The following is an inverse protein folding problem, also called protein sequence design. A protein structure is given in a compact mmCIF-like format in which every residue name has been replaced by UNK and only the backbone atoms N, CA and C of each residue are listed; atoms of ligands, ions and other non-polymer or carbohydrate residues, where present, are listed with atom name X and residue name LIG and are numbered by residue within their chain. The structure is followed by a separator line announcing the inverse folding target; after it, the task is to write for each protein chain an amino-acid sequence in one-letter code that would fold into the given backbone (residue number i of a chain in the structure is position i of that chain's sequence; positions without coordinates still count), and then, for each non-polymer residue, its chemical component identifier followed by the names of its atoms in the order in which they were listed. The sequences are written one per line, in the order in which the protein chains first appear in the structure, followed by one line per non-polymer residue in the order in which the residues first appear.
data_IF_318549400273
#
_entry.id   IF_318549400273
#
_cell.length_a   1.000
_cell.length_b   1.000
_cell.length_c   1.000
_cell.angle_alpha   90.00
_cell.angle_beta   90.00
_cell.angle_gamma   90.00
#
_symmetry.space_group_name_H-M   'P 1'
#
loop_
_entity.id
_entity.type
_entity.pdbx_description
1 polymer ?
#
# COMPACT_ATOMS: atom_id res chain seq x y z
N UNK A 1 -13.06 -30.22 -16.12
CA UNK A 1 -14.76 -30.52 -15.38
C UNK A 1 -14.67 -30.12 -14.53
N UNK A 2 -14.62 -29.02 -13.26
CA UNK A 2 -14.95 -29.20 -12.06
C UNK A 2 -16.05 -28.71 -11.84
N UNK A 3 -16.31 -29.28 -10.42
CA UNK A 3 -17.85 -29.36 -10.60
C UNK A 3 -18.11 -27.83 -9.57
N UNK A 4 -18.62 -27.12 -10.01
CA UNK A 4 -19.53 -25.63 -9.55
C UNK A 4 -20.55 -26.23 -8.37
N UNK A 5 -20.51 -25.87 -6.91
CA UNK A 5 -21.49 -26.17 -5.95
C UNK A 5 -21.79 -24.84 -4.89
N UNK A 6 -22.80 -23.82 -5.59
CA UNK A 6 -22.79 -22.92 -4.54
C UNK A 6 -24.34 -23.89 -4.02
N UNK A 7 -23.85 -23.77 -2.72
CA UNK A 7 -24.91 -23.88 -1.65
C UNK A 7 -24.54 -22.72 -0.50
N UNK A 8 -25.83 -21.84 -0.60
CA UNK A 8 -26.31 -20.77 0.87
C UNK A 8 -28.21 -21.34 1.03
N UNK A 9 -28.12 -21.92 2.13
CA UNK A 9 -29.36 -22.46 2.50
C UNK A 9 -29.07 -21.57 4.13
N UNK A 10 -30.27 -20.55 3.95
CA UNK A 10 -30.51 -19.48 5.43
C UNK A 10 -32.06 -20.28 5.55
N UNK A 11 -31.75 -20.98 6.90
CA UNK A 11 -33.53 -20.81 7.54
C UNK A 11 -33.77 -19.81 8.27
N UNK A 12 -34.51 -19.47 7.81
CA UNK A 12 -35.13 -18.20 9.26
C UNK A 12 -36.56 -19.38 8.97
N UNK A 13 -37.01 -19.37 10.80
CA UNK A 13 -38.08 -19.89 11.46
C UNK A 13 -39.01 -18.91 12.21
N UNK A 14 -40.06 -19.06 11.66
CA UNK A 14 -41.16 -18.82 12.99
C UNK A 14 -42.53 -19.65 12.80
N UNK A 15 -42.77 -20.04 13.73
CA UNK A 15 -44.02 -20.13 14.33
C UNK A 15 -45.51 -21.13 13.70
N UNK A 16 -45.65 -21.81 13.97
CA UNK A 16 -46.88 -22.85 15.19
C UNK A 16 -47.85 -23.83 14.72
N UNK A 17 -47.80 -24.48 15.17
CA UNK A 17 -49.10 -25.57 15.29
C UNK A 17 -49.30 -27.10 14.65
N UNK A 18 -48.38 -27.95 14.73
CA UNK A 18 -49.06 -29.35 13.52
C UNK A 18 -47.63 -29.95 14.45
N UNK A 19 -48.18 -31.41 14.94
CA UNK A 19 -47.70 -32.41 14.99
C UNK A 19 -47.13 -33.36 14.03
N UNK A 20 -45.95 -33.30 13.40
CA UNK A 20 -45.85 -34.28 12.15
C UNK A 20 -44.36 -34.07 12.96
N UNK A 21 -44.11 -35.98 13.36
CA UNK A 21 -42.48 -36.58 13.07
C UNK A 21 -42.46 -36.48 11.95
N UNK A 22 -41.44 -35.69 11.72
CA UNK A 22 -40.79 -35.98 10.37
C UNK A 22 -39.21 -36.02 10.75
N UNK A 23 -39.18 -37.21 10.23
CA UNK A 23 -37.50 -38.17 10.21
C UNK A 23 -36.33 -36.76 10.45
N UNK A 24 -35.72 -36.32 11.41
CA UNK A 24 -34.53 -35.49 11.31
C UNK A 24 -33.96 -36.24 10.43
N UNK A 25 -33.51 -35.85 8.79
CA UNK A 25 -32.62 -35.88 8.19
C UNK A 25 -31.12 -35.69 9.41
N UNK A 26 -29.91 -36.46 9.33
CA UNK A 26 -28.97 -36.10 10.06
C UNK A 26 -28.34 -34.91 9.50
N UNK A 27 -28.25 -33.67 10.77
CA UNK A 27 -27.67 -32.90 10.48
C UNK A 27 -26.47 -32.86 9.68
N UNK A 28 -26.06 -32.64 8.68
CA UNK A 28 -24.98 -31.97 8.52
C UNK A 28 -24.15 -31.75 9.47
N UNK A 29 -23.52 -31.77 10.56
CA UNK A 29 -22.35 -31.48 10.96
C UNK A 29 -22.12 -30.01 10.67
N UNK A 30 -22.38 -28.66 10.83
CA UNK A 30 -21.76 -27.88 10.52
C UNK A 30 -20.80 -28.07 11.61
N UNK A 31 -19.37 -27.91 10.44
CA UNK A 31 -18.39 -27.81 10.38
C UNK A 31 -17.87 -26.59 11.35
N UNK A 32 -16.99 -27.22 12.91
CA UNK A 32 -16.74 -25.97 14.08
C UNK A 32 -16.80 -24.33 13.01
N UNK A 33 -17.53 -23.42 13.08
CA UNK A 33 -17.12 -22.04 13.04
C UNK A 33 -16.30 -21.55 13.56
N UNK A 34 -14.99 -21.18 12.45
CA UNK A 34 -14.11 -20.81 13.10
C UNK A 34 -13.64 -18.94 13.67
N UNK A 35 -14.80 -18.69 13.04
CA UNK A 35 -15.47 -17.44 13.72
C UNK A 35 -16.34 -16.60 13.18
N UNK A 36 -17.10 -15.65 13.76
CA UNK A 36 -17.78 -14.41 13.26
C UNK A 36 -17.55 -13.14 13.06
N UNK A 37 -17.79 -12.42 11.88
CA UNK A 37 -17.67 -11.32 11.71
C UNK A 37 -18.93 -10.26 11.63
N UNK A 38 -19.21 -9.23 12.20
CA UNK A 38 -20.30 -8.47 11.89
C UNK A 38 -20.54 -7.45 10.86
N UNK A 39 -21.25 -6.80 10.39
CA UNK A 39 -21.60 -5.25 9.90
C UNK A 39 -22.68 -4.97 10.18
N UNK A 40 -22.70 -3.89 10.43
CA UNK A 40 -23.87 -3.07 10.85
C UNK A 40 -23.82 -1.75 9.97
N UNK A 41 -24.95 -2.25 9.13
CA UNK A 41 -25.28 -1.35 8.36
C UNK A 41 -26.39 0.26 8.67
N UNK A 42 -26.49 -0.40 10.19
CA UNK A 42 -27.30 1.05 10.78
C UNK A 42 -26.42 2.11 11.64
N UNK A 43 -24.73 1.84 11.28
CA UNK A 43 -23.90 2.36 12.26
C UNK A 43 -22.50 2.49 11.37
N UNK A 44 -22.64 3.91 10.55
CA UNK A 44 -21.21 3.95 9.46
C UNK A 44 -20.26 4.48 10.44
N UNK A 45 -19.07 3.90 9.96
CA UNK A 45 -17.63 4.77 10.20
C UNK A 45 -17.29 5.78 9.55
N UNK A 46 -17.87 6.18 8.63
CA UNK A 46 -17.76 6.95 7.59
C UNK A 46 -17.54 7.24 6.33
N UNK A 47 -17.27 7.81 5.82
CA UNK A 47 -17.50 7.46 3.88
C UNK A 47 -15.65 6.89 3.63
N UNK A 48 -15.39 6.39 3.54
CA UNK A 48 -14.59 5.23 2.74
C UNK A 48 -13.49 6.18 2.20
N UNK A 49 -12.06 6.63 2.88
CA UNK A 49 -11.14 7.75 2.58
C UNK A 49 -10.32 6.84 1.46
N UNK A 50 -10.38 5.45 1.07
CA UNK A 50 -9.14 4.70 0.35
C UNK A 50 -7.60 4.52 1.10
N UNK A 51 -7.46 5.24 2.14
CA UNK A 51 -6.16 5.59 2.82
C UNK A 51 -4.82 3.95 2.05
N UNK A 52 -5.65 2.82 2.10
CA UNK A 52 -4.66 1.92 1.88
C UNK A 52 -4.51 1.79 0.32
N UNK A 53 -5.00 2.19 -0.22
CA UNK A 53 -5.39 1.86 -1.54
C UNK A 53 -4.48 2.37 -2.67
N UNK A 54 -2.92 1.88 -2.39
CA UNK A 54 -2.20 2.25 -2.97
C UNK A 54 -0.95 1.25 -3.10
N UNK A 55 0.21 1.19 -3.57
CA UNK A 55 1.15 0.27 -3.55
C UNK A 55 2.65 0.73 -4.56
N UNK A 56 3.46 0.20 -4.27
CA UNK A 56 5.03 0.64 -4.65
C UNK A 56 5.25 -0.27 -5.63
N UNK A 57 6.10 0.59 -6.76
CA UNK A 57 6.22 -0.28 -7.79
C UNK A 57 4.80 -1.00 -9.02
N UNK A 58 3.75 -0.98 -8.42
CA UNK A 58 2.78 -2.08 -9.12
C UNK A 58 2.14 -1.61 -10.38
N UNK A 59 2.49 0.11 -11.11
CA UNK A 59 2.59 0.59 -12.30
C UNK A 59 3.10 -0.28 -13.07
N UNK A 60 2.87 -0.72 -14.47
CA UNK A 60 3.68 -0.64 -15.52
C UNK A 60 3.92 0.54 -15.69
N UNK A 61 4.99 0.59 -16.50
CA UNK A 61 5.91 2.00 -17.16
C UNK A 61 6.24 1.86 -18.27
N UNK A 62 5.86 2.89 -19.08
CA UNK A 62 6.69 2.70 -20.41
C UNK A 62 7.92 3.60 -20.32
N UNK A 63 9.07 3.11 -21.46
CA UNK A 63 10.83 3.18 -21.15
C UNK A 63 10.83 4.63 -21.91
N UNK A 64 9.59 5.80 -22.61
CA UNK A 64 9.66 7.12 -22.99
C UNK A 64 9.11 7.70 -22.14
N UNK A 65 8.80 7.45 -20.79
CA UNK A 65 8.25 7.99 -19.46
C UNK A 65 7.09 8.20 -19.89
N UNK A 66 6.03 8.42 -21.07
CA UNK A 66 4.69 8.36 -21.02
C UNK A 66 3.68 7.43 -20.07
N UNK A 67 2.69 8.16 -19.87
CA UNK A 67 1.61 7.45 -18.94
C UNK A 67 1.32 5.83 -19.44
N UNK A 68 1.42 5.30 -18.88
CA UNK A 68 1.23 3.52 -18.93
C UNK A 68 -0.70 3.26 -19.34
N UNK A 69 -1.32 2.57 -20.01
CA UNK A 69 -2.40 2.21 -20.21
C UNK A 69 -2.79 0.95 -20.38
N UNK A 70 -1.94 -0.39 -19.80
CA UNK A 70 -1.71 -1.83 -20.04
C UNK A 70 -3.04 -2.09 -19.15
N UNK A 71 -3.08 -1.59 -18.39
CA UNK A 71 -3.88 -1.80 -16.66
C UNK A 71 -5.13 -1.22 -17.36
N UNK A 72 -6.40 -1.79 -17.85
CA UNK A 72 -7.71 -1.17 -17.67
C UNK A 72 -8.28 -0.23 -16.54
N UNK A 73 -8.09 0.64 -17.02
CA UNK A 73 -9.24 1.89 -16.18
C UNK A 73 -9.73 1.51 -15.23
N UNK A 74 -10.79 0.75 -15.51
CA UNK A 74 -11.59 0.47 -14.16
C UNK A 74 -11.37 -0.60 -13.20
N UNK A 75 -10.02 -1.04 -13.39
CA UNK A 75 -9.46 -1.73 -12.52
C UNK A 75 -8.96 -0.75 -11.11
N UNK A 76 -8.23 0.18 -12.07
CA UNK A 76 -7.17 1.07 -10.75
C UNK A 76 -8.40 1.92 -10.32
N UNK A 77 -9.40 2.25 -11.01
CA UNK A 77 -10.24 3.58 -10.53
C UNK A 77 -11.49 2.46 -9.48
N UNK A 78 -11.43 1.51 -9.75
CA UNK A 78 -12.74 0.75 -8.79
C UNK A 78 -12.03 0.06 -8.03
N UNK A 79 -10.92 0.33 -7.65
CA UNK A 79 -10.17 0.38 -5.98
C UNK A 79 -10.11 1.50 -5.57
N UNK A 80 -10.46 2.81 -5.89
CA UNK A 80 -10.32 4.06 -5.20
C UNK A 80 -8.67 4.16 -4.87
N UNK A 81 -8.25 4.45 -6.29
CA UNK A 81 -6.61 4.39 -6.25
C UNK A 81 -6.67 5.64 -6.13
N UNK A 82 -5.29 5.74 -5.03
CA UNK A 82 -4.71 6.79 -4.09
C UNK A 82 -3.75 7.11 -3.81
N UNK A 83 -2.86 6.08 -4.13
CA UNK A 83 -1.68 6.80 -4.08
C UNK A 83 -0.46 5.61 -5.14
N UNK A 84 0.87 5.65 -5.00
CA UNK A 84 2.16 5.15 -5.86
C UNK A 84 3.23 5.67 -5.33
N UNK A 85 3.85 4.70 -5.02
CA UNK A 85 5.55 4.99 -4.39
C UNK A 85 6.58 4.41 -5.87
N UNK A 86 7.65 5.18 -6.08
CA UNK A 86 8.26 4.64 -7.22
C UNK A 86 9.87 5.20 -7.39
N UNK A 87 10.41 4.99 -7.91
CA UNK A 87 11.82 5.99 -8.36
C UNK A 87 12.39 5.04 -9.42
N UNK A 88 11.83 3.74 -10.08
CA UNK A 88 12.55 3.02 -10.85
C UNK A 88 13.80 1.94 -10.55
N UNK A 89 13.57 1.30 -9.05
CA UNK A 89 14.38 0.63 -9.07
C UNK A 89 14.52 -1.22 -9.68
N UNK A 90 15.07 -1.56 -9.53
CA UNK A 90 15.44 -3.23 -10.18
C UNK A 90 15.31 -3.18 -11.69
N UNK A 91 15.28 -2.22 -12.19
CA UNK A 91 15.08 -2.14 -13.72
C UNK A 91 16.34 -3.16 -14.68
N UNK A 92 15.61 -3.53 -15.90
CA UNK A 92 16.85 -4.47 -16.63
C UNK A 92 18.19 -3.99 -16.87
N UNK A 93 19.35 -4.81 -17.12
CA UNK A 93 20.60 -4.41 -17.46
C UNK A 93 20.53 -2.60 -17.85
N UNK A 94 21.40 -2.30 -17.54
CA UNK A 94 21.86 -0.55 -18.34
C UNK A 94 20.94 0.62 -17.34
N UNK A 95 20.24 -0.42 -16.42
CA UNK A 95 19.17 0.41 -15.29
C UNK A 95 19.32 1.20 -13.71
N UNK A 96 21.20 1.21 -13.35
CA UNK A 96 21.64 1.20 -12.20
C UNK A 96 21.49 2.08 -11.67
N UNK A 97 20.82 3.30 -12.42
CA UNK A 97 21.04 4.77 -11.47
C UNK A 97 21.82 5.59 -11.46
N UNK A 98 21.84 6.93 -10.79
CA UNK A 98 22.63 7.91 -10.80
C UNK A 98 24.28 7.61 -10.53
N UNK A 99 24.61 6.88 -9.57
CA UNK A 99 25.42 6.66 -8.91
C UNK A 99 26.32 5.42 -9.77
N UNK A 100 25.74 4.79 -11.06
CA UNK A 100 26.39 3.82 -12.04
C UNK A 100 26.44 5.24 -12.92
N UNK A 101 26.22 5.94 -13.18
CA UNK A 101 26.26 7.11 -14.41
C UNK A 101 24.91 6.51 -15.43
N UNK A 102 23.51 5.89 -15.09
CA UNK A 102 22.91 5.29 -15.29
C UNK A 102 21.50 5.58 -14.94
N UNK A 103 21.18 6.96 -14.81
CA UNK A 103 20.30 7.70 -14.73
C UNK A 103 19.09 7.80 -15.37
N UNK A 104 18.90 8.22 -16.58
CA UNK A 104 18.14 7.83 -17.59
C UNK A 104 16.71 7.14 -17.40
N UNK A 105 17.32 6.11 -17.11
CA UNK A 105 16.27 4.76 -17.39
C UNK A 105 15.55 4.73 -15.98
N UNK A 106 16.30 4.83 -15.26
CA UNK A 106 15.07 5.23 -13.94
C UNK A 106 14.42 6.35 -13.70
N UNK A 107 14.91 7.29 -14.51
CA UNK A 107 13.93 8.67 -14.28
C UNK A 107 12.78 8.65 -15.52
N UNK A 108 12.79 8.10 -16.52
CA UNK A 108 11.28 7.89 -17.62
C UNK A 108 10.89 6.33 -17.11
N UNK A 109 11.07 5.42 -16.09
CA UNK A 109 10.19 4.94 -14.94
C UNK A 109 9.60 5.39 -14.10
N UNK A 110 10.08 6.04 -13.58
CA UNK A 110 9.76 7.35 -13.01
C UNK A 110 8.63 7.90 -13.12
N UNK A 111 9.01 8.62 -14.18
CA UNK A 111 8.23 9.40 -14.85
C UNK A 111 6.61 9.41 -15.52
N UNK A 112 7.14 7.85 -15.98
CA UNK A 112 5.70 7.37 -16.71
C UNK A 112 4.99 6.82 -15.51
N UNK A 113 5.35 6.39 -14.51
CA UNK A 113 4.82 6.02 -13.11
C UNK A 113 3.95 6.99 -12.51
N UNK A 114 4.58 7.85 -12.40
CA UNK A 114 4.01 9.52 -12.08
C UNK A 114 3.30 9.88 -13.30
N UNK A 115 2.94 10.03 -14.05
CA UNK A 115 2.54 10.33 -15.32
C UNK A 115 1.05 9.50 -15.24
N UNK A 116 1.22 8.06 -14.78
CA UNK A 116 -0.08 7.00 -14.96
C UNK A 116 -0.72 7.38 -13.60
N UNK A 117 0.10 7.68 -12.58
CA UNK A 117 -0.31 7.92 -11.00
C UNK A 117 -1.78 8.93 -11.26
N UNK A 118 -1.28 10.46 -11.40
CA UNK A 118 -1.98 11.55 -11.83
C UNK A 118 -3.36 11.38 -12.77
N UNK A 119 -2.79 10.69 -13.91
CA UNK A 119 -4.01 10.48 -14.70
C UNK A 119 -5.29 9.51 -14.06
N UNK A 120 -5.06 8.81 -12.92
CA UNK A 120 -6.35 8.31 -12.25
C UNK A 120 -6.23 9.27 -10.76
N UNK A 121 -5.95 10.00 -10.91
CA UNK A 121 -6.11 11.12 -9.11
C UNK A 121 -5.26 10.80 -7.95
N UNK A 122 -4.38 10.02 -8.39
CA UNK A 122 -3.81 9.68 -7.13
C UNK A 122 -2.24 10.56 -6.66
N UNK A 123 -1.79 10.53 -5.10
CA UNK A 123 -0.47 11.10 -5.43
C UNK A 123 0.80 10.18 -5.94
N UNK A 124 1.53 10.53 -6.00
CA UNK A 124 2.90 9.93 -6.60
C UNK A 124 4.15 10.29 -5.18
N UNK A 125 4.74 9.55 -4.93
CA UNK A 125 5.66 9.44 -3.51
C UNK A 125 6.66 8.86 -4.43
N UNK A 126 7.71 9.99 -4.82
CA UNK A 126 9.36 9.81 -5.50
C UNK A 126 10.00 9.19 -4.58
N UNK A 127 10.69 7.77 -4.54
CA UNK A 127 11.74 7.38 -4.11
C UNK A 127 13.22 7.79 -4.94
N UNK A 128 13.79 8.71 -3.89
CA UNK A 128 15.13 9.48 -4.38
C UNK A 128 16.43 8.21 -4.36
N UNK A 129 16.09 7.34 -3.29
CA UNK A 129 17.32 6.33 -3.16
C UNK A 129 17.30 5.32 -4.76
N UNK A 130 16.05 5.09 -5.59
CA UNK A 130 16.53 4.55 -5.99
C UNK A 130 17.05 5.43 -7.50
N UNK A 131 16.76 6.47 -7.94
CA UNK A 131 17.10 7.10 -8.46
C UNK A 131 18.66 7.49 -8.51
N UNK A 132 18.92 6.90 -7.31
CA UNK A 132 20.20 7.18 -7.28
C UNK A 132 21.17 5.96 -7.59
N UNK A 133 20.63 4.93 -7.24
CA UNK A 133 20.66 3.49 -7.57
C UNK A 133 21.05 2.43 -6.40
N UNK A 134 20.47 2.89 -4.80
CA UNK A 134 20.41 2.11 -3.91
C UNK A 134 19.39 1.17 -3.85
N UNK A 135 18.77 0.15 -4.58
CA UNK A 135 18.04 -0.53 -4.30
C UNK A 135 17.85 -1.98 -3.85
N UNK A 136 18.98 -2.20 -3.06
CA UNK A 136 19.23 -2.99 -1.80
C UNK A 136 20.44 -3.93 -3.31
N UNK A 137 20.54 -3.90 -4.45
CA UNK A 137 20.84 -4.76 -5.50
C UNK A 137 22.56 -4.44 -5.96
N UNK A 138 23.07 -2.58 -5.19
CA UNK A 138 23.95 -2.37 -5.60
C UNK A 138 25.75 -3.63 -5.16
N UNK A 139 26.40 -3.07 -5.41
CA UNK A 139 27.36 -3.99 -5.67
C UNK A 139 28.54 -3.01 -4.72
N UNK A 140 29.37 -4.12 -3.91
CA UNK A 140 30.43 -3.41 -2.96
C UNK A 140 30.93 -2.39 -3.19
N UNK A 141 31.21 -1.67 -4.03
CA UNK A 141 31.69 -0.54 -4.12
C UNK A 141 30.94 0.43 -5.33
N UNK A 142 29.67 0.22 -4.49
CA UNK A 142 28.94 1.70 -4.59
C UNK A 142 29.37 2.85 -3.75
N UNK A 143 28.74 3.82 -4.31
CA UNK A 143 29.08 5.21 -3.80
C UNK A 143 28.18 5.73 -3.17
N UNK A 144 27.50 6.06 -2.14
CA UNK A 144 26.85 6.73 -0.85
C UNK A 144 26.99 8.15 -1.18
N UNK A 145 25.94 9.00 -0.64
CA UNK A 145 25.77 9.99 -0.94
C UNK A 145 26.76 10.64 0.12
N UNK A 146 27.72 11.57 -0.61
CA UNK A 146 28.67 12.25 0.77
C UNK A 146 30.01 11.51 1.08
N UNK A 147 30.34 10.01 0.42
CA UNK A 147 31.22 9.59 0.48
C UNK A 147 32.40 10.56 0.85
N UNK A 148 33.29 10.15 1.88
CA UNK A 148 34.46 10.76 1.72
C UNK A 148 34.34 12.49 2.04
N UNK A 149 33.63 12.79 2.64
CA UNK A 149 32.87 14.09 2.69
C UNK A 149 32.71 14.70 1.72
N UNK A 150 32.68 14.09 0.12
CA UNK A 150 32.74 14.55 -0.97
C UNK A 150 30.94 14.42 -1.55
N UNK A 151 30.43 15.51 -1.55
CA UNK A 151 29.01 15.49 -1.94
C UNK A 151 28.29 15.82 -3.55
N UNK A 152 29.46 16.29 -4.09
CA UNK A 152 29.40 17.13 -5.34
C UNK A 152 28.49 16.23 -6.57
N UNK A 153 28.84 14.92 -6.41
CA UNK A 153 27.61 14.04 -7.48
C UNK A 153 26.53 13.86 -6.49
N UNK A 154 26.15 14.29 -5.27
CA UNK A 154 24.80 14.12 -4.70
C UNK A 154 24.07 15.55 -5.08
N UNK A 155 25.11 16.29 -4.83
CA UNK A 155 24.43 17.99 -4.91
C UNK A 155 24.24 17.90 -7.02
N UNK A 156 24.79 17.56 -7.43
CA UNK A 156 24.59 17.28 -9.02
C UNK A 156 23.23 16.42 -9.46
N UNK A 157 23.23 15.40 -8.84
CA UNK A 157 22.04 14.42 -8.69
C UNK A 157 20.85 15.35 -8.00
N UNK A 158 20.87 16.13 -7.19
CA UNK A 158 19.54 16.69 -6.57
C UNK A 158 18.88 18.05 -7.67
N UNK A 159 20.35 18.10 -8.29
CA UNK A 159 19.88 19.53 -9.29
C UNK A 159 19.44 18.88 -10.72
N UNK A 160 19.73 17.46 -11.09
CA UNK A 160 19.15 16.83 -12.11
C UNK A 160 17.86 16.85 -11.97
N UNK A 161 17.42 15.71 -10.54
CA UNK A 161 16.10 15.46 -10.29
C UNK A 161 15.30 16.68 -10.34
N UNK A 162 15.76 17.69 -10.17
CA UNK A 162 14.71 18.81 -9.69
C UNK A 162 14.50 19.69 -11.36
N UNK A 163 15.27 19.58 -12.04
CA UNK A 163 15.57 20.40 -13.80
C UNK A 163 14.76 19.57 -13.79
N UNK A 164 14.83 17.75 -14.32
CA UNK A 164 13.59 17.10 -14.93
C UNK A 164 12.09 17.09 -14.24
N UNK A 165 12.08 17.26 -12.97
CA UNK A 165 10.74 17.32 -12.24
C UNK A 165 10.34 18.84 -13.10
N UNK A 166 10.96 19.71 -13.06
CA UNK A 166 10.55 21.13 -13.47
C UNK A 166 10.28 20.61 -15.04
N UNK A 167 11.36 20.33 -15.88
CA UNK A 167 11.05 20.35 -17.16
C UNK A 167 9.31 19.98 -17.79
N UNK A 168 9.52 18.37 -16.99
CA UNK A 168 8.20 17.45 -17.35
C UNK A 168 7.01 18.38 -16.47
N UNK A 169 6.79 19.10 -15.82
CA UNK A 169 5.72 19.96 -15.06
C UNK A 169 5.52 18.78 -13.75
N UNK A 170 6.23 17.80 -13.43
CA UNK A 170 5.81 16.87 -13.06
C UNK A 170 5.89 16.56 -10.89
N UNK A 171 5.35 18.12 -10.97
CA UNK A 171 5.38 18.40 -9.22
C UNK A 171 3.53 18.57 -8.84
N UNK A 172 3.08 18.45 -9.46
CA UNK A 172 1.69 18.32 -9.42
C UNK A 172 0.84 16.68 -8.29
N UNK A 173 0.87 16.75 -7.14
CA UNK A 173 0.50 15.72 -6.77
C UNK A 173 1.73 14.46 -6.36
N UNK A 174 3.10 15.34 -6.31
CA UNK A 174 4.17 14.66 -6.19
C UNK A 174 4.66 14.91 -4.44
N UNK A 175 4.98 13.68 -3.88
CA UNK A 175 5.95 14.05 -3.07
C UNK A 175 7.31 13.20 -2.80
N UNK A 176 7.88 13.67 -2.06
CA UNK A 176 9.44 13.13 -2.25
C UNK A 176 9.88 12.26 -0.84
N UNK A 177 10.42 11.30 -1.35
CA UNK A 177 10.70 10.15 -0.20
C UNK A 177 12.04 10.13 0.07
N UNK A 178 13.02 11.14 0.69
CA UNK A 178 14.63 11.61 0.75
C UNK A 178 15.12 10.01 0.40
N UNK A 179 14.72 9.11 1.30
CA UNK A 179 15.16 7.63 1.60
C UNK A 179 14.22 6.20 2.02
N UNK A 180 14.57 5.30 1.09
CA UNK A 180 14.07 4.37 1.58
C UNK A 180 15.00 3.36 2.56
N UNK A 181 14.56 2.96 3.78
CA UNK A 181 14.72 1.67 4.80
C UNK A 181 16.43 2.31 5.20
N UNK A 182 16.51 3.49 5.63
CA UNK A 182 17.67 4.07 6.01
C UNK A 182 18.52 3.16 7.35
N UNK A 183 17.75 2.57 7.72
CA UNK A 183 17.99 1.62 9.12
C UNK A 183 18.19 0.21 8.70
N UNK A 184 18.21 -0.43 7.43
CA UNK A 184 18.47 -1.64 6.99
C UNK A 184 19.75 -1.18 5.79
N UNK A 185 21.12 -2.01 6.47
CA UNK A 185 22.39 -1.79 5.30
C UNK A 185 22.49 -2.18 3.39
N UNK A 186 21.52 -2.92 3.70
CA UNK A 186 21.17 -2.95 2.26
C UNK A 186 20.69 -1.76 1.74
N UNK A 187 19.78 -0.78 2.11
CA UNK A 187 19.51 0.16 1.40
C UNK A 187 20.45 1.98 2.29
N UNK A 188 20.89 1.61 3.08
CA UNK A 188 22.25 2.51 3.71
C UNK A 188 22.94 1.80 3.84
N UNK A 189 24.23 1.28 3.25
CA UNK A 189 25.37 1.04 3.49
C UNK A 189 26.51 1.62 4.09
N UNK A 190 26.32 3.10 4.35
CA UNK A 190 27.22 3.86 5.43
C UNK A 190 26.67 4.27 6.77
N UNK A 191 27.23 5.10 7.52
CA UNK A 191 27.02 5.60 8.72
C UNK A 191 25.60 6.40 9.00
N UNK A 192 25.09 6.64 9.95
CA UNK A 192 23.74 6.99 10.21
C UNK A 192 24.01 8.54 10.45
N UNK A 193 25.03 9.27 10.62
CA UNK A 193 25.89 10.43 10.69
C UNK A 193 25.75 11.03 9.25
N UNK A 194 26.20 10.38 8.11
CA UNK A 194 26.02 10.75 7.17
C UNK A 194 24.85 10.72 6.24
N UNK A 195 24.12 9.45 6.23
CA UNK A 195 22.17 9.75 6.33
C UNK A 195 21.81 10.62 6.67
N UNK A 196 21.61 11.28 8.00
CA UNK A 196 21.50 12.35 8.28
C UNK A 196 22.12 13.91 7.73
N UNK A 197 22.95 13.84 7.73
CA UNK A 197 23.45 14.83 6.60
C UNK A 197 23.21 14.40 5.06
N UNK A 198 22.73 13.51 4.36
CA UNK A 198 21.75 13.44 3.49
C UNK A 198 20.39 14.28 3.55
N UNK A 199 19.91 13.67 4.76
CA UNK A 199 18.24 14.13 5.23
C UNK A 199 18.95 15.52 5.05
N UNK A 200 19.39 16.33 5.70
CA UNK A 200 19.41 17.71 6.01
C UNK A 200 19.76 18.46 4.75
N UNK A 201 20.56 18.08 3.70
CA UNK A 201 20.82 18.64 2.84
C UNK A 201 19.44 18.36 1.50
N UNK A 202 18.92 17.28 1.58
CA UNK A 202 17.89 17.10 0.47
C UNK A 202 16.61 17.84 0.59
N UNK A 203 16.39 17.82 2.44
CA UNK A 203 15.44 18.79 2.92
C UNK A 203 15.65 20.10 2.67
N UNK A 204 17.02 20.77 2.73
CA UNK A 204 17.00 22.04 2.39
C UNK A 204 16.89 22.69 1.32
N UNK A 205 16.98 21.71 0.24
CA UNK A 205 17.20 21.95 -1.54
C UNK A 205 15.64 21.46 -1.88
N UNK A 206 15.22 21.08 -1.10
CA UNK A 206 13.88 20.67 -1.34
C UNK A 206 12.66 22.30 -1.07
N UNK A 207 12.68 22.42 0.38
CA UNK A 207 12.35 23.27 0.33
C UNK A 207 12.73 24.80 -0.33
N UNK A 208 13.82 25.06 -0.44
CA UNK A 208 14.45 26.28 -1.43
C UNK A 208 13.98 25.81 -3.05
N UNK A 209 14.20 25.01 -3.55
CA UNK A 209 13.65 25.02 -5.10
C UNK A 209 12.70 24.45 -5.56
N UNK A 210 11.90 23.48 -4.43
CA UNK A 210 10.46 23.19 -4.71
C UNK A 210 9.58 23.18 -3.26
N UNK A 211 9.31 24.31 -2.84
CA UNK A 211 9.12 24.68 -1.26
C UNK A 211 7.30 23.86 -1.42
N UNK A 212 6.36 23.68 -2.51
CA UNK A 212 5.07 23.33 -2.78
C UNK A 212 5.36 21.81 -2.48
N UNK A 213 6.43 21.06 -2.69
CA UNK A 213 6.65 19.43 -3.15
C UNK A 213 6.64 18.53 -1.12
N UNK A 214 5.87 18.14 -1.11
CA UNK A 214 5.65 17.53 0.53
C UNK A 214 6.69 16.64 0.39
N UNK A 215 7.25 16.51 1.88
CA UNK A 215 8.86 15.33 2.01
C UNK A 215 8.14 14.64 3.20
N UNK A 216 8.18 13.51 2.23
CA UNK A 216 8.01 12.18 3.66
C UNK A 216 9.44 11.78 3.83
N UNK A 217 9.34 10.88 4.92
CA UNK A 217 10.05 9.82 5.52
C UNK A 217 10.63 10.13 7.26
N UNK A 218 11.17 9.03 7.88
CA UNK A 218 12.83 8.19 6.96
C UNK A 218 12.35 7.19 6.61
N UNK A 219 11.29 6.96 6.76
CA UNK A 219 10.81 5.10 5.70
C UNK A 219 11.38 4.32 6.04
N UNK A 220 11.58 4.16 7.79
CA UNK A 220 12.14 2.88 8.63
C UNK A 220 11.74 1.73 8.35
N UNK A 221 12.82 0.72 8.03
CA UNK A 221 11.87 -0.25 8.27
C UNK A 221 10.74 -0.65 9.41
N UNK A 222 11.08 -0.12 10.34
CA UNK A 222 10.24 -0.34 11.28
C UNK A 222 9.35 1.03 11.61
N UNK A 223 8.40 0.61 12.81
CA UNK A 223 8.17 2.21 13.22
C UNK A 223 8.77 2.64 14.33
N UNK A 224 8.59 4.12 14.67
CA UNK A 224 9.06 5.14 15.63
C UNK A 224 8.72 4.26 16.94
N UNK A 225 9.35 4.03 17.67
CA UNK A 225 9.50 3.16 19.35
C UNK A 225 10.25 4.52 19.89
N UNK A 226 9.99 4.26 21.33
CA UNK A 226 10.87 5.31 22.14
C UNK A 226 12.26 3.80 22.72
N UNK A 227 12.28 2.60 22.29
CA UNK A 227 13.40 1.94 22.47
C UNK A 227 14.16 1.64 21.12
N UNK A 228 13.40 2.76 19.76
CA UNK A 228 14.70 2.72 18.91
C UNK A 228 15.92 3.48 18.90
N UNK A 229 16.85 3.20 19.19
CA UNK A 229 18.27 4.17 19.30
C UNK A 229 18.06 5.13 17.50
N UNK A 230 17.96 4.32 16.59
CA UNK A 230 17.90 4.89 15.32
C UNK A 230 17.05 6.00 15.50
N UNK A 231 15.59 5.78 15.58
CA UNK A 231 14.52 6.54 15.70
C UNK A 231 15.08 7.90 16.49
N UNK A 232 15.06 7.59 18.09
CA UNK A 232 15.37 8.39 19.11
C UNK A 232 16.66 9.60 17.92
N UNK A 233 17.76 9.18 17.44
CA UNK A 233 18.72 9.43 16.59
C UNK A 233 18.36 10.66 15.57
N UNK A 234 17.10 10.40 14.93
CA UNK A 234 16.60 10.74 13.65
C UNK A 234 15.46 12.23 14.29
N UNK A 235 14.75 11.45 14.91
CA UNK A 235 13.86 12.36 16.01
C UNK A 235 14.86 13.71 16.75
N UNK A 236 16.15 13.37 17.53
CA UNK A 236 16.57 14.71 17.92
C UNK A 236 17.52 15.37 16.61
N UNK A 237 18.12 15.02 15.76
CA UNK A 237 18.48 15.57 14.59
C UNK A 237 17.35 16.61 13.73
N UNK A 238 16.14 15.90 13.54
CA UNK A 238 15.30 16.66 12.90
C UNK A 238 14.75 17.76 13.71
N UNK A 239 14.52 17.46 15.19
CA UNK A 239 13.85 18.98 16.02
C UNK A 239 15.28 19.82 15.90
N UNK A 240 16.38 19.29 16.09
CA UNK A 240 17.50 20.79 16.35
C UNK A 240 17.99 21.41 15.05
N UNK A 241 17.60 20.72 14.07
CA UNK A 241 17.88 21.13 12.95
C UNK A 241 16.81 21.45 11.92
N UNK A 242 15.62 22.20 11.67
CA UNK A 242 14.44 22.34 11.86
C UNK A 242 13.73 21.45 10.38
N UNK A 243 14.12 20.18 10.70
CA UNK A 243 14.13 19.68 9.00
C UNK A 243 13.05 18.82 9.22
N UNK A 244 11.92 18.64 10.29
CA UNK A 244 10.98 17.78 10.13
C UNK A 244 10.11 17.47 8.72
N UNK A 245 9.96 16.30 8.40
CA UNK A 245 9.27 16.11 7.32
C UNK A 245 7.48 15.96 7.07
N UNK A 246 7.25 16.37 6.12
CA UNK A 246 5.70 16.90 6.17
C UNK A 246 4.61 15.18 6.01
N UNK A 247 5.55 14.59 6.10
CA UNK A 247 5.08 13.06 6.70
C UNK A 247 5.56 12.46 7.17
N UNK A 248 5.39 11.36 8.24
CA UNK A 248 6.23 10.56 8.97
C UNK A 248 5.66 9.16 7.79
N UNK A 249 6.88 8.26 7.40
CA UNK A 249 6.72 7.24 6.87
C UNK A 249 7.32 6.35 7.66
N UNK A 250 7.50 4.95 7.63
CA UNK A 250 7.89 3.78 7.65
C UNK A 250 6.75 2.57 7.44
N UNK A 251 7.38 1.65 7.14
CA UNK A 251 7.42 0.02 6.43
C UNK A 251 6.62 -0.67 7.67
N UNK A 252 5.41 -1.38 7.27
CA UNK A 252 4.48 -2.33 7.99
C UNK A 252 4.90 -3.67 6.95
N UNK A 253 5.39 -4.58 7.01
CA UNK A 253 5.74 -5.54 6.05
C UNK A 253 5.81 -6.77 6.55
N UNK A 254 5.91 -6.95 8.11
CA UNK A 254 5.96 -8.13 8.82
C UNK A 254 4.10 -8.13 9.39
N UNK A 255 4.42 -10.14 9.24
CA UNK A 255 2.54 -10.50 9.79
C UNK A 255 2.39 -9.90 10.76
N UNK A 256 3.65 -10.45 12.18
CA UNK A 256 3.39 -10.25 13.62
C UNK A 256 3.16 -8.77 14.08
N UNK A 257 2.62 -7.66 13.02
CA UNK A 257 2.49 -6.31 13.27
C UNK A 257 1.83 -5.54 12.55
N UNK A 258 0.32 -5.66 12.75
CA UNK A 258 -0.34 -5.07 11.89
C UNK A 258 -1.31 -4.05 13.01
N UNK A 259 -1.74 -3.29 12.58
CA UNK A 259 -2.59 -1.90 13.05
C UNK A 259 -3.59 -2.54 13.95
N UNK A 260 -4.62 -2.99 13.39
CA UNK A 260 -6.11 -3.48 13.59
C UNK A 260 -6.31 -4.65 13.14
N UNK A 261 -5.22 -5.81 13.08
CA UNK A 261 -5.96 -7.01 12.75
C UNK A 261 -7.09 -7.60 13.94
N UNK A 262 -7.54 -8.77 13.40
CA UNK A 262 -8.44 -9.90 14.39
C UNK A 262 -6.82 -10.88 14.66
N UNK A 263 -6.66 -10.90 16.40
CA UNK A 263 -5.35 -11.34 16.52
C UNK A 263 -4.88 -12.99 16.15
N UNK A 264 -5.40 -13.40 15.12
CA UNK A 264 -5.74 -14.74 15.04
C UNK A 264 -5.29 -14.86 14.01
N UNK A 265 -5.08 -13.66 12.90
CA UNK A 265 -4.99 -13.30 11.63
C UNK A 265 -5.44 -14.00 10.66
N UNK A 266 -6.90 -14.58 10.72
CA UNK A 266 -7.43 -15.89 10.12
C UNK A 266 -8.22 -15.38 9.26
N UNK A 267 -8.98 -13.88 9.38
CA UNK A 267 -10.60 -13.53 8.82
C UNK A 267 -10.62 -11.71 8.83
N UNK A 268 -10.76 -11.75 7.84
CA UNK A 268 -11.36 -9.86 8.26
C UNK A 268 -12.38 -10.15 7.05
N UNK A 269 -13.03 -8.41 7.48
CA UNK A 269 -14.69 -8.20 6.75
C UNK A 269 -14.59 -6.85 6.57
N UNK A 270 -15.07 -6.54 5.91
CA UNK A 270 -15.24 -4.73 5.46
C UNK A 270 -16.62 -4.52 4.43
N UNK A 271 -17.06 -3.35 4.99
CA UNK A 271 -18.37 -3.23 3.92
C UNK A 271 -18.89 -1.56 3.84
N UNK A 272 -19.73 -1.74 2.49
CA UNK A 272 -19.96 -0.11 2.25
C UNK A 272 -21.04 -0.14 1.64
N UNK A 273 -21.96 1.35 1.74
CA UNK A 273 -23.51 1.23 1.43
C UNK A 273 -23.29 2.77 1.09
N UNK A 274 -24.32 2.87 -0.24
CA UNK A 274 -25.23 4.17 -0.52
C UNK A 274 -26.29 4.75 0.29
N UNK A 275 -26.47 3.99 1.11
CA UNK A 275 -28.14 4.17 2.12
C UNK A 275 -29.26 3.64 1.25
N UNK A 276 -29.26 3.18 -0.13
CA UNK A 276 -30.05 2.85 -1.27
C UNK A 276 -29.96 1.40 -1.45
N UNK A 277 -31.03 0.75 -1.43
CA UNK A 277 -31.34 -0.53 -2.30
C UNK A 277 -30.08 -1.17 -3.63
N UNK A 278 -29.51 -2.73 -2.91
CA UNK A 278 -28.45 -2.86 -4.45
C UNK A 278 -26.98 -2.11 -3.76
N UNK A 279 -27.00 -1.34 -3.10
CA UNK A 279 -25.53 -0.35 -2.64
C UNK A 279 -24.50 -1.39 -2.10
N UNK A 280 -24.84 -1.95 -1.39
CA UNK A 280 -24.08 -2.28 0.18
C UNK A 280 -23.12 -3.65 -0.69
N UNK A 281 -22.01 -3.02 -0.36
CA UNK A 281 -20.86 -4.32 -0.96
C UNK A 281 -20.17 -4.77 0.50
N UNK A 282 -20.01 -6.12 0.27
CA UNK A 282 -19.15 -6.45 1.45
C UNK A 282 -17.68 -7.29 1.24
N UNK A 283 -16.73 -7.10 1.38
CA UNK A 283 -15.79 -7.57 1.16
C UNK A 283 -15.15 -8.91 2.44
N UNK A 284 -14.88 -10.05 2.29
CA UNK A 284 -14.51 -11.08 3.67
C UNK A 284 -13.61 -11.13 2.81
N UNK A 285 -12.20 -11.72 3.67
CA UNK A 285 -11.08 -12.30 3.32
C UNK A 285 -10.61 -12.98 3.96
N UNK A 286 -10.24 -14.09 3.82
CA UNK A 286 -9.60 -15.29 4.93
C UNK A 286 -8.16 -15.92 4.59
N UNK A 287 -7.21 -15.28 5.34
CA UNK A 287 -5.67 -15.48 5.25
C UNK A 287 -5.24 -16.73 5.20
N UNK A 288 -4.48 -17.25 4.85
CA UNK A 288 -4.04 -18.30 4.26
C UNK A 288 -3.63 -19.45 5.63
N UNK A 289 -2.99 -18.70 6.52
CA UNK A 289 -2.90 -18.77 8.01
C UNK A 289 -4.31 -19.60 8.97
N UNK A 290 -4.87 -19.06 7.77
CA UNK A 290 -6.39 -19.80 8.58
C UNK A 290 -6.88 -21.53 7.73
N UNK A 291 -5.86 -21.34 6.82
CA UNK A 291 -6.64 -22.43 5.79
C UNK A 291 -7.80 -23.02 5.11
N UNK A 292 -8.63 -24.03 4.87
CA UNK A 292 -9.95 -24.18 4.05
C UNK A 292 -10.44 -23.81 5.82
N UNK A 293 -11.36 -23.18 6.14
CA UNK A 293 -12.58 -22.95 7.27
C UNK A 293 -13.99 -22.22 6.93
N UNK A 294 -14.70 -22.80 7.63
CA UNK A 294 -16.06 -22.14 7.58
C UNK A 294 -16.03 -21.14 8.96
N UNK A 295 -16.76 -20.00 8.00
CA UNK A 295 -16.99 -18.44 9.30
C UNK A 295 -18.35 -17.90 8.74
N UNK A 296 -18.61 -17.52 9.72
CA UNK A 296 -19.79 -16.39 9.70
C UNK A 296 -19.47 -14.87 9.22
N UNK A 297 -20.75 -14.87 8.67
CA UNK A 297 -20.93 -13.02 8.40
C UNK A 297 -22.34 -12.86 8.68
N UNK A 298 -22.18 -11.56 9.49
CA UNK A 298 -24.20 -11.34 10.24
C UNK A 298 -23.58 -10.20 9.45
N UNK A 299 -24.93 -9.74 8.28
CA UNK A 299 -24.85 -8.73 8.27
C UNK A 299 -26.65 -7.59 8.61
N UNK A 300 -26.32 -6.86 9.63
CA UNK A 300 -27.72 -6.57 10.80
C UNK A 300 -27.72 -5.01 9.58
N UNK A 301 -29.28 -4.14 10.37
CA UNK A 301 -29.11 -2.66 10.39
C UNK A 301 -29.42 -2.82 8.64
N UNK A 302 -30.03 -3.81 8.00
CA UNK A 302 -30.66 -3.90 6.28
C UNK A 302 -31.59 -2.84 6.24
N UNK A 303 -32.66 -1.97 6.78
CA UNK A 303 -33.53 -1.26 7.16
C UNK A 303 -33.14 -0.10 6.71
N UNK A 304 -32.04 0.55 7.28
CA UNK A 304 -30.69 1.44 6.91
C UNK A 304 -30.78 1.89 5.37
N UNK A 305 -30.50 0.58 4.61
CA UNK A 305 -30.30 0.82 3.27
C UNK A 305 -31.65 0.84 2.32
N UNK A 306 -32.90 1.18 3.20
CA UNK A 306 -34.07 0.92 2.01
C UNK A 306 -34.81 -0.59 1.92
N UNK A 307 -33.91 -1.50 2.85
CA UNK A 307 -34.42 -3.02 2.52
C UNK A 307 -35.56 -3.12 3.39
N UNK A 308 -37.10 -3.49 3.00
CA UNK A 308 -37.92 -3.74 4.13
C UNK A 308 -38.51 -5.00 3.87
N UNK A 309 -37.53 -6.09 2.91
CA UNK A 309 -38.13 -7.69 2.58
C UNK A 309 -37.66 -8.57 3.76
N UNK A 310 -38.45 -9.72 3.24
CA UNK A 310 -38.19 -11.03 4.06
C UNK A 310 -37.11 -11.73 3.22
N UNK A 311 -36.22 -11.08 2.30
CA UNK A 311 -35.63 -12.18 1.18
C UNK A 311 -34.56 -11.10 0.78
N UNK A 312 -33.02 -11.52 0.86
CA UNK A 312 -31.97 -10.46 -0.04
C UNK A 312 -31.79 -11.43 -0.71
N UNK A 313 -31.41 -10.60 -1.99
CA UNK A 313 -30.64 -11.82 -3.29
C UNK A 313 -28.98 -11.19 -3.05
N UNK A 314 -28.16 -12.32 -3.04
CA UNK A 314 -26.42 -12.39 -2.77
C UNK A 314 -25.73 -12.35 -4.31
N UNK A 315 -25.04 -12.21 -4.71
CA UNK A 315 -24.20 -12.06 -5.78
C UNK A 315 -22.49 -12.56 -4.93
N UNK A 316 -22.10 -13.14 -5.12
CA UNK A 316 -20.60 -13.73 -4.24
C UNK A 316 -19.75 -13.71 -5.80
N UNK A 317 -19.03 -13.12 -5.16
CA UNK A 317 -17.73 -12.88 -6.26
C UNK A 317 -16.20 -13.59 -5.29
N UNK A 318 -15.81 -15.11 -5.75
CA UNK A 318 -14.37 -15.49 -5.21
C UNK A 318 -13.27 -14.92 -6.03
N UNK A 319 -12.17 -14.90 -5.78
CA UNK A 319 -11.40 -14.90 -6.02
C UNK A 319 -10.07 -15.79 -5.66
N UNK A 320 -9.73 -17.15 -6.21
CA UNK A 320 -8.72 -18.06 -6.08
C UNK A 320 -7.56 -17.50 -6.76
N UNK A 321 -6.75 -16.67 -5.92
CA UNK A 321 -5.29 -16.68 -6.38
C UNK A 321 -4.48 -17.50 -6.44
N UNK A 322 -3.17 -17.12 -7.45
CA UNK A 322 -2.23 -18.47 -7.00
C UNK A 322 -1.54 -18.95 -5.57
N UNK A 323 -1.21 -19.80 -5.25
CA UNK A 323 -0.46 -20.45 -4.69
C UNK A 323 1.21 -19.09 -4.15
N UNK A 324 0.48 -18.12 -2.62
CA UNK A 324 1.79 -16.87 -2.63
C UNK A 324 3.09 -17.33 -2.22
N UNK A 325 3.61 -18.07 -2.07
CA UNK A 325 4.62 -19.07 -2.16
C UNK A 325 5.65 -19.28 -3.45
N UNK A 326 4.85 -18.49 -4.61
CA UNK A 326 5.35 -19.38 -5.95
C UNK A 326 6.24 -17.63 -6.66
N UNK A 327 5.75 -16.66 -5.97
CA UNK A 327 5.97 -15.16 -6.50
C UNK A 327 6.44 -14.27 -4.75
N UNK A 328 7.49 -14.54 -4.18
CA UNK A 328 8.42 -13.94 -3.34
C UNK A 328 9.50 -14.87 -3.48
#
# INVERSE_FOLDING_TARGET
MAQIRSLALLALSASSHGVFRASLAPEKRQGQVFGTATVNLAEPSGTPAHLASGFIYGLPDNTDGTANTDIPDRFIDGMGFNYCRAGGAQLPDGSLGWAAGQYEPRWLSTLSKYRTTRRHGGRFSLLMHDLWGADSLQGGSFSWPGDNGNWTSYDAFLDRVFSDLRANEALEGLDIDIWNEPDLQSFWGSTQDQYLATWARTYARIRKDLPEVLITGPSTSEPATAGSATWQKFAAFIAANDAVPDMYSWHLLRTNRNLRESTDEAFEVYGTHAGTVGSVKVLAAVRPVAGRRTYHVTITGLSSVGFAGHRVKIRTRRFDGPPILKEI
#
